data_IF_817302612587
#
_entry.id   IF_817302612587
#
_cell.length_a   1.000
_cell.length_b   1.000
_cell.length_c   1.000
_cell.angle_alpha   90.00
_cell.angle_beta   90.00
_cell.angle_gamma   90.00
#
_symmetry.space_group_name_H-M   'P 1'
#
loop_
_entity.id
_entity.type
_entity.pdbx_description
1 polymer ?
#
# COMPACT_ATOMS: atom_id res chain seq x y z
N UNK A 1 -6.18 -19.96 -5.54
CA UNK A 1 -5.53 -18.53 -5.01
C UNK A 1 -5.24 -17.69 -5.95
N UNK A 2 -4.93 -16.91 -6.33
CA UNK A 2 -4.41 -16.05 -7.13
C UNK A 2 -2.91 -15.74 -6.63
N UNK A 3 -2.30 -15.90 -7.50
CA UNK A 3 -0.71 -15.67 -7.26
C UNK A 3 -0.27 -14.71 -6.22
N UNK A 4 -0.58 -13.59 -6.65
CA UNK A 4 0.16 -12.42 -6.23
C UNK A 4 -1.43 -11.44 -5.01
N UNK A 5 -2.24 -11.69 -5.03
CA UNK A 5 -3.63 -11.32 -4.41
C UNK A 5 -4.82 -12.12 -4.05
N UNK A 6 -5.20 -11.83 -2.85
CA UNK A 6 -6.54 -12.03 -3.00
C UNK A 6 -7.90 -11.16 -2.42
N UNK A 7 -7.32 -9.75 -2.23
CA UNK A 7 -7.51 -8.90 -2.17
C UNK A 7 -6.39 -7.31 -2.49
N UNK A 8 -6.96 -6.10 -2.68
CA UNK A 8 -6.47 -5.51 -2.80
C UNK A 8 -6.24 -4.85 -2.10
N UNK A 9 -5.12 -3.57 -1.41
CA UNK A 9 -4.50 -3.19 -0.58
C UNK A 9 -5.84 -2.08 0.21
N UNK A 10 -6.77 -1.77 -0.24
CA UNK A 10 -8.12 -0.55 0.34
C UNK A 10 -9.28 -1.61 0.54
N UNK A 11 -9.25 -3.03 0.79
CA UNK A 11 -10.43 -3.46 0.88
C UNK A 11 -10.86 -4.58 1.92
N UNK A 12 -9.62 -4.58 2.46
CA UNK A 12 -9.85 -5.36 3.57
C UNK A 12 -10.88 -4.44 5.25
N UNK A 13 -11.65 -5.03 5.50
CA UNK A 13 -12.41 -4.69 6.50
C UNK A 13 -12.81 -5.73 8.04
N UNK A 14 -13.30 -5.09 8.82
CA UNK A 14 -13.69 -6.01 10.22
C UNK A 14 -14.03 -7.15 9.75
N UNK A 15 -14.95 -7.04 9.31
CA UNK A 15 -15.86 -8.48 8.55
C UNK A 15 -14.86 -9.58 8.08
N UNK A 16 -13.28 -9.05 7.55
CA UNK A 16 -12.52 -10.12 6.95
C UNK A 16 -11.45 -10.68 8.59
N UNK A 17 -11.72 -9.99 9.66
CA UNK A 17 -10.72 -10.60 10.25
C UNK A 17 -11.11 -12.09 10.98
N UNK A 18 -10.12 -12.55 11.12
CA UNK A 18 -9.80 -13.72 11.22
C UNK A 18 -9.59 -14.95 10.16
N UNK A 19 -9.56 -14.25 9.06
CA UNK A 19 -9.27 -14.87 7.72
C UNK A 19 -7.84 -14.71 7.27
N UNK A 20 -7.09 -15.67 6.29
CA UNK A 20 -6.03 -15.17 5.70
C UNK A 20 -6.32 -14.55 4.26
N UNK A 21 -5.50 -13.45 4.09
CA UNK A 21 -5.18 -12.66 3.21
C UNK A 21 -3.78 -12.44 1.97
N UNK A 22 -3.56 -12.96 1.27
CA UNK A 22 -2.20 -11.90 0.47
C UNK A 22 -2.86 -10.96 0.13
N UNK A 23 -1.80 -10.16 -0.03
CA UNK A 23 -1.55 -8.55 -0.90
C UNK A 23 -0.24 -8.83 -1.29
N UNK A 24 0.00 -7.84 -2.38
CA UNK A 24 1.00 -7.28 -3.15
C UNK A 24 0.74 -5.51 -3.04
N UNK A 25 2.18 -4.91 -3.17
CA UNK A 25 2.15 -3.82 -3.14
C UNK A 25 3.90 -3.36 -2.99
N UNK A 26 4.09 -1.64 -2.85
CA UNK A 26 5.16 -0.84 -2.29
C UNK A 26 4.67 -1.15 -0.72
N UNK A 27 6.24 -1.00 -0.47
CA UNK A 27 6.46 -0.60 1.27
C UNK A 27 6.47 0.96 1.29
N UNK A 28 4.96 1.25 1.33
CA UNK A 28 5.01 2.83 1.80
C UNK A 28 5.85 3.13 2.62
N UNK A 29 5.75 2.44 3.99
CA UNK A 29 6.15 3.46 5.03
C UNK A 29 6.56 2.73 6.46
N UNK A 30 7.40 2.07 6.71
CA UNK A 30 7.73 1.52 8.07
C UNK A 30 7.61 2.23 9.60
N UNK A 31 7.24 1.41 10.46
CA UNK A 31 7.73 2.13 11.95
C UNK A 31 7.57 0.91 13.02
N UNK A 32 9.02 0.95 13.61
CA UNK A 32 9.55 0.15 14.10
C UNK A 32 9.18 0.46 16.24
N UNK A 33 8.58 -0.55 16.76
CA UNK A 33 8.18 0.21 18.26
C UNK A 33 8.94 -0.74 18.95
N UNK A 34 9.96 -1.74 18.61
CA UNK A 34 11.00 -2.26 19.34
C UNK A 34 10.27 -3.40 19.42
N UNK A 35 9.12 -4.07 19.68
CA UNK A 35 8.72 -5.96 19.47
C UNK A 35 7.77 -5.69 18.15
N UNK A 36 7.26 -4.82 17.82
CA UNK A 36 6.95 -4.93 16.59
C UNK A 36 7.50 -4.32 15.54
N UNK A 37 7.54 -4.60 13.94
CA UNK A 37 7.38 -4.00 12.93
C UNK A 37 6.14 -3.76 12.58
N UNK A 38 5.44 -2.31 11.76
CA UNK A 38 4.74 -2.01 11.04
C UNK A 38 5.19 -1.92 9.69
N UNK A 39 4.79 -2.25 8.87
CA UNK A 39 4.18 -1.88 7.25
C UNK A 39 3.22 -1.33 6.89
N UNK A 40 3.07 -0.15 6.61
CA UNK A 40 2.08 0.55 5.48
C UNK A 40 2.31 -0.03 3.92
N UNK A 41 1.23 -1.61 3.10
CA UNK A 41 1.55 -2.06 2.55
C UNK A 41 0.65 -0.77 1.80
N UNK A 42 1.44 -0.40 -0.10
CA UNK A 42 0.01 0.09 -0.81
C UNK A 42 0.34 -0.39 -2.28
N UNK A 43 -1.32 -0.31 -2.74
CA UNK A 43 -1.56 -0.36 -3.93
C UNK A 43 -2.05 0.56 -4.77
N UNK A 44 -2.79 0.49 -5.80
CA UNK A 44 -3.35 1.56 -6.53
C UNK A 44 -4.82 1.93 -5.72
N UNK A 45 -5.40 1.10 -4.97
CA UNK A 45 -6.54 0.99 -4.06
C UNK A 45 -6.50 1.62 -2.82
N UNK A 46 -4.95 1.51 -2.33
CA UNK A 46 -4.87 2.09 -0.91
C UNK A 46 -3.95 1.50 -0.10
N UNK A 47 -4.24 2.00 1.08
CA UNK A 47 -3.27 0.92 2.47
C UNK A 47 -3.86 -0.01 3.41
N UNK A 48 -2.74 -0.62 3.23
CA UNK A 48 -3.03 -1.55 4.39
C UNK A 48 -2.20 -1.79 5.24
N UNK A 49 -2.57 -1.60 6.90
CA UNK A 49 -1.26 -1.97 7.57
C UNK A 49 -1.00 -3.46 7.66
N UNK A 50 0.24 -3.92 7.34
CA UNK A 50 0.68 -4.88 8.02
C UNK A 50 1.84 -4.90 9.28
N UNK A 51 1.37 -6.01 10.22
CA UNK A 51 2.21 -6.16 11.12
C UNK A 51 3.25 -7.19 11.62
N UNK A 52 4.49 -7.32 11.76
CA UNK A 52 5.56 -8.66 11.96
C UNK A 52 6.27 -8.72 13.78
N UNK A 53 6.11 -9.46 14.49
CA UNK A 53 6.83 -9.74 15.52
C UNK A 53 8.14 -10.14 15.47
N UNK A 54 8.94 -9.25 16.66
CA UNK A 54 10.54 -9.56 16.09
C UNK A 54 10.96 -11.13 16.39
N UNK A 55 10.09 -11.94 17.29
CA UNK A 55 10.67 -13.31 16.84
C UNK A 55 10.25 -14.08 15.88
N UNK A 56 9.71 -13.09 14.98
CA UNK A 56 9.46 -14.13 13.62
C UNK A 56 11.01 -14.58 12.67
N UNK A 57 11.34 -15.26 12.21
CA UNK A 57 12.45 -15.75 11.18
C UNK A 57 12.76 -14.87 10.14
N UNK A 58 10.73 -14.15 9.80
CA UNK A 58 11.07 -13.55 8.48
C UNK A 58 11.14 -12.20 8.78
N UNK A 59 11.31 -11.49 9.93
CA UNK A 59 12.22 -10.39 10.72
C UNK A 59 12.83 -9.25 9.87
N UNK A 60 14.13 -10.15 9.98
CA UNK A 60 14.88 -9.75 9.91
C UNK A 60 14.87 -9.47 8.44
N UNK A 61 14.45 -10.13 6.95
CA UNK A 61 14.46 -9.75 6.05
C UNK A 61 13.64 -8.49 5.51
N UNK A 62 12.32 -8.33 6.48
CA UNK A 62 11.49 -7.12 6.07
C UNK A 62 12.14 -6.06 7.02
N UNK A 63 12.98 -6.18 8.18
CA UNK A 63 13.51 -4.95 8.45
C UNK A 63 14.35 -4.40 7.27
N UNK A 64 15.07 -5.13 6.83
CA UNK A 64 15.95 -4.63 5.93
C UNK A 64 15.54 -4.12 4.68
N UNK A 65 14.20 -4.81 4.23
CA UNK A 65 13.79 -3.62 3.05
C UNK A 65 13.04 -2.28 2.63
N UNK A 66 14.08 -1.89 1.94
CA UNK A 66 13.79 -0.19 1.42
C UNK A 66 12.17 -0.02 1.04
N UNK A 67 12.06 1.39 1.45
CA UNK A 67 10.91 1.77 0.80
C UNK A 67 10.60 2.01 -0.52
N UNK A 68 9.46 1.21 -0.89
CA UNK A 68 8.80 1.47 -2.13
C UNK A 68 9.64 0.09 -3.03
N UNK A 69 10.12 -0.97 -2.16
CA UNK A 69 10.24 -2.28 -2.40
C UNK A 69 8.73 -3.34 -2.74
N UNK A 70 8.92 -3.73 -3.41
CA UNK A 70 7.46 -4.57 -3.85
C UNK A 70 7.67 -6.16 -3.42
N UNK A 71 6.70 -6.10 -2.52
CA UNK A 71 6.50 -7.23 -2.08
C UNK A 71 5.13 -8.71 -2.22
N UNK A 72 5.30 -9.34 -2.57
CA UNK A 72 4.22 -10.04 -1.67
C UNK A 72 3.48 -10.67 -0.31
N UNK A 73 2.77 -10.55 0.83
CA UNK A 73 2.78 -10.83 2.18
C UNK A 73 1.64 -11.49 2.12
N UNK A 74 1.48 -12.77 2.33
CA UNK A 74 0.54 -14.13 2.99
C UNK A 74 0.37 -13.52 4.85
N UNK A 75 -0.87 -13.12 5.33
CA UNK A 75 -1.03 -13.49 6.98
C UNK A 75 -2.45 -13.61 6.93
N UNK A 76 -2.75 -13.05 8.40
CA UNK A 76 -3.71 -13.71 9.23
C UNK A 76 -4.39 -12.24 9.27
N UNK A 77 -5.52 -12.11 8.86
CA UNK A 77 -6.00 -10.36 9.05
C UNK A 77 -6.89 -10.56 10.58
N UNK A 78 -6.44 -9.48 11.15
CA UNK A 78 -6.88 -9.17 12.41
C UNK A 78 -7.42 -7.59 13.24
N UNK A 79 -7.99 -7.87 13.84
CA UNK A 79 -8.86 -6.53 14.27
C UNK A 79 -7.77 -5.67 15.07
N UNK A 80 -7.63 -4.15 14.78
CA UNK A 80 -7.00 -3.26 15.78
C UNK A 80 -7.44 -3.02 16.76
N UNK A 81 -6.36 -3.14 18.13
CA UNK A 81 -6.92 -2.61 19.16
C UNK A 81 -7.66 -1.14 19.01
N UNK A 82 -8.55 -0.90 19.94
CA UNK A 82 -9.45 0.10 19.61
C UNK A 82 -8.63 1.52 20.14
N UNK A 83 -7.54 1.93 20.61
CA UNK A 83 -6.81 2.69 20.55
C UNK A 83 -5.75 2.99 19.20
N UNK A 84 -5.46 2.05 18.74
CA UNK A 84 -4.77 2.03 17.40
C UNK A 84 -5.56 2.08 15.96
N UNK A 85 -6.84 2.02 16.16
CA UNK A 85 -7.95 2.01 14.77
C UNK A 85 -7.72 3.40 14.23
N UNK A 86 -7.66 3.55 13.12
CA UNK A 86 -7.46 4.52 11.98
C UNK A 86 -8.57 4.81 11.61
N UNK A 87 -9.52 6.19 11.72
CA UNK A 87 -10.68 6.30 11.11
C UNK A 87 -10.36 7.05 9.82
N UNK A 88 -9.09 7.46 9.46
CA UNK A 88 -9.04 8.17 8.21
C UNK A 88 -8.76 6.80 7.22
N UNK A 89 -8.38 6.21 7.50
CA UNK A 89 -8.12 4.80 6.33
C UNK A 89 -9.30 3.86 6.44
N UNK A 90 -9.52 3.67 5.18
CA UNK A 90 -10.63 2.53 5.24
C UNK A 90 -10.30 1.11 6.02
N UNK A 91 -8.88 0.70 5.49
CA UNK A 91 -8.81 -0.75 6.19
C UNK A 91 -8.40 -0.15 7.57
N UNK A 92 -8.22 0.81 8.49
CA UNK A 92 -7.95 1.18 9.78
C UNK A 92 -8.40 0.59 10.81
N UNK A 93 -9.77 -0.44 10.69
CA UNK A 93 -9.88 -1.30 11.83
C UNK A 93 -9.19 -2.40 11.63
N UNK A 94 -8.23 -2.99 11.21
CA UNK A 94 -8.05 -4.40 10.45
C UNK A 94 -6.61 -3.95 10.08
N UNK A 95 -5.55 -4.89 10.50
CA UNK A 95 -4.50 -5.00 9.70
C UNK A 95 -4.08 -6.42 9.76
N UNK A 96 -2.86 -6.68 8.26
CA UNK A 96 -2.70 -7.90 8.46
C UNK A 96 -1.41 -8.60 9.14
N UNK A 97 -1.54 -9.71 9.83
CA UNK A 97 -0.31 -10.60 10.78
C UNK A 97 0.51 -10.93 9.78
N UNK A 98 1.82 -10.62 9.15
CA UNK A 98 2.14 -11.56 8.35
C UNK A 98 2.73 -12.83 8.86
N UNK A 99 2.33 -13.71 8.12
CA UNK A 99 3.07 -14.79 8.05
C UNK A 99 4.42 -15.71 7.29
N UNK A 100 3.90 -14.61 5.58
CA UNK A 100 5.05 -14.79 4.97
C UNK A 100 5.08 -14.12 4.27
N UNK A 101 6.67 -13.58 3.48
CA UNK A 101 6.83 -12.42 2.55
C UNK A 101 7.96 -12.93 1.53
N UNK A 102 7.55 -12.34 0.12
CA UNK A 102 8.18 -12.72 -1.15
C UNK A 102 8.25 -11.31 -1.97
N UNK A 103 9.78 -11.21 -1.67
CA UNK A 103 10.54 -9.81 -2.28
C UNK A 103 10.28 -10.29 -4.12
N UNK A 104 9.23 -9.20 -4.55
CA UNK A 104 8.97 -9.46 -5.99
C UNK A 104 9.85 -8.43 -7.08
N UNK A 105 10.33 -7.02 -5.80
CA UNK A 105 11.37 -6.07 -7.00
C UNK A 105 11.78 -5.68 -5.84
N UNK A 106 13.07 -4.92 -5.88
CA UNK A 106 14.17 -4.29 -5.24
C UNK A 106 13.92 -3.11 -5.27
N UNK A 107 14.16 -2.46 -4.62
CA UNK A 107 14.88 -0.77 -4.88
C UNK A 107 15.92 0.10 -4.52
N UNK A 108 16.31 0.98 -5.36
CA UNK A 108 17.57 1.87 -5.22
C UNK A 108 17.54 2.83 -4.16
N UNK A 109 18.17 3.47 -4.29
CA UNK A 109 17.77 5.12 -3.33
C UNK A 109 16.77 5.85 -4.38
N UNK A 110 16.18 5.69 -3.55
CA UNK A 110 15.03 7.35 -3.90
C UNK A 110 15.26 8.28 -4.22
N UNK A 111 15.57 8.80 -5.66
CA UNK A 111 15.40 10.57 -6.00
C UNK A 111 14.29 10.80 -5.77
N UNK A 112 13.07 10.76 -5.41
CA UNK A 112 11.98 11.65 -4.32
C UNK A 112 11.23 10.41 -3.56
N UNK A 113 11.07 11.02 -2.35
CA UNK A 113 10.00 10.00 -1.45
C UNK A 113 8.76 10.13 -1.69
N UNK A 114 8.15 8.58 -1.67
CA UNK A 114 6.34 8.93 -2.62
C UNK A 114 5.47 9.04 -1.03
N UNK A 115 5.73 8.74 -0.25
CA UNK A 115 5.61 8.85 0.99
C UNK A 115 5.12 10.01 2.00
N UNK A 116 6.01 11.52 0.88
CA UNK A 116 6.19 12.54 1.35
C UNK A 116 5.21 13.35 0.45
N UNK A 117 4.97 14.60 1.35
CA UNK A 117 4.14 15.80 0.10
C UNK A 117 5.24 16.97 0.48
N UNK A 118 6.82 16.34 0.63
CA UNK A 118 7.76 17.82 0.04
C UNK A 118 7.34 18.08 -1.80
N UNK A 119 7.73 19.21 -1.67
CA UNK A 119 7.73 20.07 -2.87
C UNK A 119 9.51 19.44 -3.48
N UNK A 120 9.47 19.19 -4.95
CA UNK A 120 10.38 18.83 -6.16
C UNK A 120 10.54 19.23 -6.70
N UNK A 121 11.58 19.71 -7.57
CA UNK A 121 11.50 20.26 -8.28
C UNK A 121 11.31 19.68 -9.73
N UNK A 122 10.46 20.48 -10.30
CA UNK A 122 10.04 20.04 -11.30
C UNK A 122 10.87 18.89 -12.62
N UNK A 123 12.29 19.34 -12.46
CA UNK A 123 13.27 18.59 -13.37
C UNK A 123 13.17 17.14 -12.76
N UNK A 124 13.50 17.37 -11.85
CA UNK A 124 13.24 16.06 -10.82
C UNK A 124 12.15 15.03 -10.78
N UNK A 125 10.83 15.79 -10.83
CA UNK A 125 9.42 14.88 -11.09
C UNK A 125 9.81 14.61 -12.51
N UNK A 126 9.91 15.05 -13.14
CA UNK A 126 9.50 15.24 -14.96
C UNK A 126 10.39 14.01 -15.23
N UNK A 127 11.88 14.01 -14.32
CA UNK A 127 12.63 13.19 -14.86
C UNK A 127 12.60 11.85 -14.47
N UNK A 128 11.93 11.29 -13.10
CA UNK A 128 11.18 10.33 -12.46
C UNK A 128 10.06 10.33 -12.26
N UNK A 129 8.85 10.84 -13.05
CA UNK A 129 7.68 10.83 -13.48
C UNK A 129 6.71 9.61 -13.12
N UNK A 130 7.93 8.15 -13.34
CA UNK A 130 7.22 7.12 -12.64
C UNK A 130 7.21 6.93 -11.17
N UNK A 131 8.20 7.75 -10.59
CA UNK A 131 7.54 7.54 -9.24
C UNK A 131 6.96 8.89 -8.40
N UNK A 132 7.01 9.92 -9.17
CA UNK A 132 6.27 11.05 -8.79
C UNK A 132 4.24 10.65 -9.25
N UNK A 133 4.52 9.81 -10.06
CA UNK A 133 2.72 9.32 -10.31
C UNK A 133 2.45 8.30 -9.39
N UNK A 134 3.11 7.85 -8.57
CA UNK A 134 2.71 7.09 -7.38
C UNK A 134 2.58 8.26 -6.01
N UNK A 135 2.67 9.09 -5.88
CA UNK A 135 2.42 10.30 -4.99
C UNK A 135 1.22 10.18 -4.90
N UNK A 136 0.46 10.38 -3.99
CA UNK A 136 -0.91 10.58 -3.43
C UNK A 136 -2.01 12.16 -4.54
N UNK A 137 -1.00 12.60 -3.84
CA UNK A 137 -2.32 13.70 -5.20
C UNK A 137 -1.98 13.50 -6.43
N UNK A 138 -0.99 12.98 -7.26
CA UNK A 138 -0.73 13.03 -8.89
C UNK A 138 -1.30 12.03 -8.88
N UNK A 139 -1.50 10.82 -8.10
CA UNK A 139 -2.19 9.67 -8.56
C UNK A 139 -3.28 9.63 -8.58
N UNK A 140 -4.44 10.34 -7.17
CA UNK A 140 -5.78 11.39 -7.47
C UNK A 140 -5.88 12.02 -8.07
N UNK A 141 -5.50 13.23 -9.08
CA UNK A 141 -5.51 13.81 -10.19
C UNK A 141 -5.44 12.76 -11.50
N UNK A 142 -5.03 12.10 -11.83
CA UNK A 142 -4.91 11.21 -12.87
C UNK A 142 -6.08 10.07 -12.53
N UNK A 143 -6.50 9.31 -11.75
CA UNK A 143 -7.57 8.86 -11.80
C UNK A 143 -8.91 9.46 -11.78
N UNK A 144 -8.83 10.52 -10.84
CA UNK A 144 -9.99 11.78 -11.34
C UNK A 144 -10.47 11.92 -12.73
N UNK A 145 -9.50 12.08 -13.75
CA UNK A 145 -9.20 12.59 -14.90
C UNK A 145 -9.43 11.30 -16.03
N UNK A 146 -9.28 10.43 -15.65
CA UNK A 146 -9.91 9.15 -16.00
C UNK A 146 -11.24 8.57 -15.60
N UNK A 147 -11.60 9.21 -14.81
CA UNK A 147 -13.41 9.25 -14.02
C UNK A 147 -13.85 9.97 -14.91
N UNK A 148 -13.68 11.44 -14.95
CA UNK A 148 -14.12 12.52 -15.91
C UNK A 148 -14.11 12.05 -17.38
N UNK A 149 -13.13 11.61 -17.97
CA UNK A 149 -13.57 11.28 -19.27
C UNK A 149 -14.38 10.29 -19.56
N UNK A 150 -14.34 9.14 -18.62
CA UNK A 150 -15.30 7.90 -18.41
C UNK A 150 -16.61 8.21 -18.53
N UNK A 151 -16.89 9.21 -17.65
CA UNK A 151 -18.31 9.89 -17.50
C UNK A 151 -18.40 10.64 -18.89
N UNK A 152 -18.16 11.72 -19.69
CA UNK A 152 -18.23 12.18 -20.63
C UNK A 152 -18.36 11.37 -21.46
N UNK A 153 -17.78 10.60 -21.89
CA UNK A 153 -17.71 9.21 -23.31
C UNK A 153 -19.17 8.38 -22.73
N UNK A 154 -19.54 8.11 -21.81
CA UNK A 154 -20.81 7.50 -21.34
C UNK A 154 -21.95 8.08 -21.75
N UNK A 155 -21.93 9.89 -21.41
CA UNK A 155 -23.48 10.49 -21.37
C UNK A 155 -23.29 10.80 -22.73
N UNK A 156 -22.16 11.11 -23.67
CA UNK A 156 -22.56 10.93 -25.34
C UNK A 156 -22.94 9.83 -25.58
N UNK A 157 -22.74 8.72 -25.65
CA UNK A 157 -22.90 7.34 -26.21
C UNK A 157 -24.10 7.18 -25.75
N UNK A 158 -24.96 7.27 -24.69
CA UNK A 158 -26.09 7.15 -24.11
C UNK A 158 -27.34 8.48 -24.48
N UNK A 159 -26.62 9.53 -25.24
CA UNK A 159 -27.47 10.14 -26.14
C UNK A 159 -27.48 9.74 -27.80
N UNK A 160 -27.10 8.88 -28.43
CA UNK A 160 -26.90 8.52 -29.35
C UNK A 160 -25.75 9.03 -29.99
#
# INVERSE_FOLDING_TARGET
MHAYRTHNCGELRAANAGTVARLSGWVHRKRDHGNLLFVDLRDHFGLTQCVIEVDSDIFPEIEALRLETVICVTGRIEERDGDTKNPDLPTGEVELRIESCEVLGTTEQLPLEVNSDRDYGEEIRLRYRFLDLRRDKVHRNIVLRSAVISSIRRRMIDQG
#
